data_IF_851842616929
#
_entry.id   IF_851842616929
#
_cell.length_a   1.000
_cell.length_b   1.000
_cell.length_c   1.000
_cell.angle_alpha   90.00
_cell.angle_beta   90.00
_cell.angle_gamma   90.00
#
_symmetry.space_group_name_H-M   'P 1'
#
loop_
_entity.id
_entity.type
_entity.pdbx_description
1 polymer ?
#
# COMPACT_ATOMS: atom_id res chain seq x y z
N UNK A 1 -6.08 -43.17 -8.22
CA UNK A 1 -7.51 -43.11 -7.78
C UNK A 1 -7.11 -42.42 -6.62
N UNK A 2 -7.00 -41.10 -6.42
CA UNK A 2 -6.78 -40.06 -6.95
C UNK A 2 -7.16 -38.56 -5.86
N UNK A 3 -6.31 -37.57 -5.51
CA UNK A 3 -5.54 -37.03 -6.30
C UNK A 3 -4.87 -36.19 -5.45
N UNK A 4 -3.92 -35.24 -5.61
CA UNK A 4 -3.22 -33.93 -4.87
C UNK A 4 -3.57 -32.57 -4.20
N UNK A 5 -4.15 -32.73 -3.80
CA UNK A 5 -5.01 -31.21 -2.98
C UNK A 5 -3.49 -30.04 -2.67
N UNK A 6 -2.76 -29.94 -3.59
CA UNK A 6 -1.78 -28.88 -3.29
C UNK A 6 -2.41 -27.43 -2.90
N UNK A 7 -2.52 -27.23 -2.17
CA UNK A 7 -3.25 -25.36 -2.05
C UNK A 7 -1.77 -24.76 -1.42
N UNK A 8 -1.00 -23.97 -2.71
CA UNK A 8 -0.20 -23.24 -2.61
C UNK A 8 -0.77 -22.06 -3.24
N UNK A 9 -1.37 -21.08 -2.44
CA UNK A 9 -1.90 -19.88 -2.43
C UNK A 9 -0.78 -18.77 -2.12
N UNK A 10 0.47 -18.92 -2.12
CA UNK A 10 1.74 -17.63 -2.00
C UNK A 10 2.26 -17.44 -3.17
N UNK A 11 2.10 -16.19 -3.65
CA UNK A 11 3.02 -16.38 -4.64
C UNK A 11 4.14 -15.19 -4.11
N UNK A 12 5.22 -16.00 -3.70
CA UNK A 12 6.88 -15.20 -3.39
C UNK A 12 7.03 -14.92 -4.29
N UNK A 13 7.14 -13.15 -4.85
CA UNK A 13 8.32 -12.63 -5.73
C UNK A 13 9.75 -12.56 -5.59
N UNK A 14 10.50 -13.22 -5.23
CA UNK A 14 11.63 -12.57 -5.25
C UNK A 14 12.38 -12.45 -6.12
N UNK A 15 13.12 -11.28 -6.25
CA UNK A 15 14.73 -10.97 -7.21
C UNK A 15 14.48 -10.87 -8.64
N UNK A 16 14.20 -9.83 -9.07
CA UNK A 16 15.45 -9.22 -10.32
C UNK A 16 14.72 -8.30 -11.09
N UNK A 17 15.20 -6.93 -10.79
CA UNK A 17 14.28 -5.94 -11.48
C UNK A 17 12.82 -5.96 -12.21
N UNK A 18 12.04 -6.23 -11.16
CA UNK A 18 10.38 -6.84 -11.59
C UNK A 18 10.02 -5.91 -11.72
N UNK A 19 9.15 -5.99 -13.55
CA UNK A 19 8.19 -5.05 -13.83
C UNK A 19 7.12 -6.18 -14.09
N UNK A 20 6.63 -6.37 -12.87
CA UNK A 20 5.51 -7.39 -12.53
C UNK A 20 4.26 -6.59 -12.54
N UNK A 21 3.23 -6.91 -13.25
CA UNK A 21 1.69 -7.01 -13.16
C UNK A 21 1.11 -8.31 -12.46
N UNK A 22 1.22 -8.48 -11.22
CA UNK A 22 0.41 -9.27 -10.77
C UNK A 22 -0.75 -8.56 -11.11
N UNK A 23 -1.89 -9.48 -12.28
CA UNK A 23 -3.24 -9.16 -12.00
C UNK A 23 -3.79 -10.33 -11.47
N UNK A 24 -4.56 -10.40 -10.11
CA UNK A 24 -5.06 -11.30 -9.60
C UNK A 24 -6.37 -11.53 -10.20
N UNK A 25 -6.71 -12.36 -10.89
CA UNK A 25 -7.88 -12.75 -11.36
C UNK A 25 -8.71 -13.56 -10.29
N UNK A 26 -9.87 -12.94 -10.75
CA UNK A 26 -11.10 -12.51 -9.43
C UNK A 26 -11.90 -13.45 -9.22
N UNK A 27 -10.84 -14.06 -8.17
CA UNK A 27 -11.19 -15.30 -7.51
C UNK A 27 -10.15 -15.27 -6.25
N UNK A 28 -9.07 -14.71 -6.74
CA UNK A 28 -7.71 -14.66 -5.66
C UNK A 28 -7.86 -13.67 -4.24
N UNK A 29 -8.61 -13.97 -3.16
CA UNK A 29 -8.36 -14.13 -1.73
C UNK A 29 -7.18 -14.63 -1.11
N UNK A 30 -5.90 -14.07 -1.72
CA UNK A 30 -4.23 -14.29 -1.86
C UNK A 30 -4.04 -13.29 -0.40
N UNK A 31 -2.44 -13.91 -0.24
CA UNK A 31 -1.26 -13.56 0.34
C UNK A 31 -0.28 -12.76 -0.94
N UNK A 32 0.26 -12.00 -0.90
CA UNK A 32 1.02 -11.25 -1.95
C UNK A 32 2.28 -10.60 -1.36
N UNK A 33 3.19 -11.08 -1.16
CA UNK A 33 4.24 -10.83 -0.76
C UNK A 33 5.43 -10.21 -1.67
N UNK A 34 5.99 -9.49 -1.97
CA UNK A 34 7.03 -8.10 -2.40
C UNK A 34 8.28 -7.79 -1.75
N UNK A 35 9.53 -8.58 -2.09
CA UNK A 35 10.55 -8.50 -1.49
C UNK A 35 11.76 -7.81 -2.67
N UNK A 36 12.46 -6.55 -2.19
CA UNK A 36 13.65 -6.26 -2.59
C UNK A 36 13.19 -5.01 -2.95
N UNK A 37 13.97 -5.15 -4.73
CA UNK A 37 14.66 -4.23 -5.19
C UNK A 37 13.36 -3.90 -6.99
N UNK A 38 12.16 -3.39 -6.95
CA UNK A 38 10.87 -3.31 -7.98
C UNK A 38 11.28 -1.59 -8.35
N UNK A 39 11.03 -2.04 -10.04
CA UNK A 39 11.00 -0.75 -10.69
C UNK A 39 9.31 0.01 -10.56
N UNK A 40 8.58 -1.20 -10.74
CA UNK A 40 7.09 -1.00 -10.87
C UNK A 40 6.31 -1.85 -10.74
N UNK A 41 5.28 -1.82 -9.47
CA UNK A 41 4.41 -3.10 -9.35
C UNK A 41 2.89 -2.74 -9.67
N UNK A 42 2.24 -3.14 -9.84
CA UNK A 42 0.51 -2.38 -10.56
C UNK A 42 -0.28 -3.91 -9.79
N UNK A 43 -0.87 -3.95 -8.88
CA UNK A 43 -1.32 -4.93 -8.45
C UNK A 43 -3.05 -4.37 -8.25
N UNK A 44 -3.92 -4.70 -9.05
CA UNK A 44 -5.47 -4.65 -9.38
C UNK A 44 -6.43 -5.61 -8.90
N UNK A 45 -7.44 -5.09 -8.10
CA UNK A 45 -8.51 -6.18 -7.96
C UNK A 45 -8.92 -6.60 -6.74
N UNK A 46 -9.36 -7.87 -5.75
CA UNK A 46 -9.45 -8.14 -4.34
C UNK A 46 -7.83 -8.58 -4.41
N UNK A 47 -7.48 -7.77 -3.25
CA UNK A 47 -6.20 -8.73 -2.39
C UNK A 47 -6.90 -9.01 -1.17
N UNK A 48 -6.38 -10.05 -0.34
CA UNK A 48 -6.39 -10.22 1.47
C UNK A 48 -5.68 -9.21 1.91
N UNK A 49 -4.10 -9.76 1.55
CA UNK A 49 -3.36 -9.36 2.29
C UNK A 49 -1.58 -8.93 1.01
N UNK A 50 -1.72 -7.63 1.21
CA UNK A 50 -0.31 -7.20 0.15
C UNK A 50 0.68 -6.59 0.93
N UNK A 51 2.08 -7.42 1.10
CA UNK A 51 3.34 -6.83 1.78
C UNK A 51 4.20 -6.42 0.93
N UNK A 52 4.71 -5.40 0.45
CA UNK A 52 5.67 -4.66 -0.39
C UNK A 52 6.99 -4.11 0.45
N UNK A 53 8.33 -5.14 0.68
CA UNK A 53 9.29 -4.70 1.79
C UNK A 53 10.30 -4.21 0.30
N UNK A 54 11.14 -3.17 0.98
CA UNK A 54 12.40 -2.84 0.10
C UNK A 54 12.20 -1.56 -0.62
N UNK A 55 12.86 -1.50 -2.10
CA UNK A 55 12.78 -0.25 -2.56
C UNK A 55 12.16 -0.63 -4.40
N UNK A 56 11.05 0.31 -3.92
CA UNK A 56 10.06 0.25 -4.76
C UNK A 56 10.06 1.55 -5.47
N UNK A 57 10.35 1.59 -7.31
CA UNK A 57 10.33 3.00 -7.84
C UNK A 57 8.92 3.40 -7.68
N UNK A 58 7.93 2.29 -8.64
CA UNK A 58 6.54 3.11 -8.18
C UNK A 58 5.57 1.67 -7.65
N UNK A 59 4.51 1.99 -6.97
CA UNK A 59 3.16 0.80 -6.49
C UNK A 59 2.34 1.77 -6.84
N UNK A 60 1.55 0.80 -7.60
CA UNK A 60 0.16 1.43 -7.77
C UNK A 60 -1.11 0.19 -7.23
N UNK A 61 -1.46 0.14 -6.09
CA UNK A 61 -2.89 -0.78 -5.91
C UNK A 61 -4.11 -0.18 -6.56
N UNK A 62 -5.01 -0.98 -6.63
CA UNK A 62 -6.20 -0.32 -7.33
C UNK A 62 -7.11 -1.67 -6.90
N UNK A 63 -8.31 -0.93 -6.43
CA UNK A 63 -9.12 -1.96 -5.88
C UNK A 63 -9.87 -2.11 -4.65
N UNK A 64 -10.28 -3.58 -4.11
CA UNK A 64 -10.18 -4.29 -3.04
C UNK A 64 -9.21 -4.58 -2.10
N UNK A 65 -9.00 -4.16 -1.26
CA UNK A 65 -7.78 -4.51 -0.61
C UNK A 65 -7.79 -4.66 1.30
N UNK A 66 -7.36 -5.99 1.63
CA UNK A 66 -8.01 -6.37 3.27
C UNK A 66 -6.88 -5.19 4.06
N UNK A 67 -5.55 -5.65 3.95
CA UNK A 67 -4.22 -5.22 3.91
C UNK A 67 -3.59 -4.70 3.39
N UNK A 68 -2.97 -3.90 3.67
CA UNK A 68 -1.71 -3.21 2.87
C UNK A 68 -1.05 -2.92 3.36
N UNK A 69 0.49 -3.63 3.84
CA UNK A 69 1.79 -3.32 4.46
C UNK A 69 2.83 -2.82 3.02
N UNK A 70 3.40 -1.75 3.70
CA UNK A 70 3.94 -1.13 2.87
C UNK A 70 5.72 -0.13 3.52
N UNK A 71 6.75 -1.14 3.29
CA UNK A 71 8.36 -1.23 4.15
C UNK A 71 9.15 -0.72 3.20
N UNK A 72 10.14 0.01 3.80
CA UNK A 72 11.31 0.93 2.93
C UNK A 72 11.50 1.31 2.36
N UNK A 73 11.75 1.90 0.87
CA UNK A 73 11.91 3.00 0.09
C UNK A 73 11.30 3.08 -1.12
N UNK A 74 10.14 3.91 -0.72
CA UNK A 74 9.23 3.72 -2.02
C UNK A 74 9.15 5.24 -2.87
N UNK A 75 9.29 5.61 -4.04
CA UNK A 75 9.72 6.70 -5.26
C UNK A 75 7.73 7.27 -4.74
N UNK A 76 7.21 6.73 -5.44
CA UNK A 76 5.56 6.90 -5.69
C UNK A 76 4.99 5.73 -5.25
N UNK A 77 3.64 6.23 -4.80
CA UNK A 77 2.72 5.02 -3.96
C UNK A 77 1.01 5.52 -4.12
N UNK A 78 0.42 5.01 -5.03
CA UNK A 78 -0.75 5.08 -5.42
C UNK A 78 -1.60 3.88 -5.01
N UNK A 79 -2.69 4.17 -4.30
CA UNK A 79 -3.57 3.34 -3.19
C UNK A 79 -4.73 3.77 -4.03
N UNK A 80 -5.48 3.54 -4.50
CA UNK A 80 -7.31 3.68 -4.94
C UNK A 80 -7.86 2.48 -4.66
N UNK A 81 -9.16 2.82 -4.23
CA UNK A 81 -10.36 1.85 -3.69
C UNK A 81 -10.75 2.03 -2.49
N UNK A 82 -11.19 0.90 -1.90
CA UNK A 82 -11.48 0.12 -0.98
C UNK A 82 -10.42 -0.64 0.25
N UNK A 83 -10.03 0.09 0.77
CA UNK A 83 -8.59 -0.47 1.73
C UNK A 83 -9.16 -0.51 3.17
N UNK A 84 -8.90 -1.53 3.94
CA UNK A 84 -9.51 -2.09 5.41
C UNK A 84 -8.65 -1.36 6.30
N UNK A 85 -7.01 -1.77 5.94
CA UNK A 85 -6.04 -0.78 6.61
C UNK A 85 -4.64 -0.65 5.44
N UNK A 86 -4.18 0.32 5.67
CA UNK A 86 -2.83 0.87 5.19
C UNK A 86 -2.00 1.19 5.96
N UNK A 87 -0.66 0.45 6.33
CA UNK A 87 0.62 0.86 7.00
C UNK A 87 1.24 0.98 5.68
N UNK A 88 2.10 2.58 5.84
CA UNK A 88 3.14 2.68 5.33
C UNK A 88 4.36 2.87 5.99
N UNK A 89 5.55 2.76 5.96
CA UNK A 89 6.70 2.76 7.31
C UNK A 89 8.14 2.76 5.85
N UNK A 90 8.59 3.80 6.71
CA UNK A 90 10.26 3.93 6.51
C UNK A 90 10.36 5.66 6.08
N UNK A 91 10.20 5.49 4.02
CA UNK A 91 10.50 6.79 3.10
C UNK A 91 9.66 6.40 2.17
N UNK A 92 8.73 7.52 1.90
CA UNK A 92 8.05 7.81 0.71
C UNK A 92 8.39 9.01 0.34
N UNK A 93 8.49 8.79 -1.54
CA UNK A 93 8.42 10.20 -1.82
C UNK A 93 7.23 10.87 -1.83
N UNK A 94 6.16 10.40 -2.50
CA UNK A 94 5.05 10.71 -2.53
C UNK A 94 3.89 9.49 -2.01
N UNK A 95 3.15 10.13 -1.56
CA UNK A 95 1.54 8.87 -1.26
C UNK A 95 0.30 9.33 -1.32
N UNK A 96 -0.04 8.90 -2.58
CA UNK A 96 -1.63 9.30 -3.13
C UNK A 96 -2.48 8.29 -2.77
N UNK A 97 -3.48 8.77 -1.71
CA UNK A 97 -4.50 7.87 -1.26
C UNK A 97 -5.69 8.13 -1.36
N UNK A 98 -6.73 7.73 -2.71
CA UNK A 98 -7.64 7.70 -3.08
C UNK A 98 -9.13 6.86 -2.67
N UNK A 99 -10.11 7.09 -2.57
CA UNK A 99 -11.03 6.20 -2.29
C UNK A 99 -11.97 5.86 -0.57
N UNK A 100 -11.63 4.97 -0.02
CA UNK A 100 -12.32 4.75 1.21
C UNK A 100 -11.24 3.76 2.07
N UNK A 101 -10.40 3.94 3.01
CA UNK A 101 -9.79 3.84 3.60
C UNK A 101 -10.33 3.72 5.45
N UNK A 102 -10.31 2.29 5.88
CA UNK A 102 -10.68 2.21 7.18
C UNK A 102 -9.70 2.95 7.99
N UNK A 103 -8.46 1.96 8.07
CA UNK A 103 -7.70 2.71 8.83
C UNK A 103 -6.26 3.24 8.38
N UNK A 104 -5.52 3.93 8.28
CA UNK A 104 -4.29 4.65 7.64
C UNK A 104 -3.49 4.77 8.47
N UNK A 105 -2.28 4.07 9.05
CA UNK A 105 -0.74 4.54 9.43
C UNK A 105 0.20 4.84 8.40
N UNK A 106 0.98 6.12 8.88
CA UNK A 106 1.89 6.53 8.35
C UNK A 106 3.03 6.89 9.12
N UNK A 107 4.00 6.24 9.36
CA UNK A 107 5.22 6.45 9.69
C UNK A 107 6.18 6.41 9.05
N UNK A 108 7.22 7.21 9.10
CA UNK A 108 8.96 7.47 8.75
C UNK A 108 8.76 9.09 8.46
N UNK A 109 9.35 9.18 6.68
CA UNK A 109 9.69 10.43 6.33
C UNK A 109 8.44 10.25 5.31
N UNK A 110 7.35 10.86 4.70
CA UNK A 110 6.67 11.12 3.58
C UNK A 110 7.40 12.51 3.10
N UNK A 111 6.67 12.55 2.09
CA UNK A 111 7.59 13.87 0.91
C UNK A 111 6.23 14.47 0.69
N UNK A 112 5.16 14.05 -0.12
CA UNK A 112 4.11 14.60 -0.34
C UNK A 112 3.55 13.42 0.00
N UNK A 113 2.26 13.84 0.82
CA UNK A 113 0.81 12.89 1.42
C UNK A 113 -0.42 13.61 0.53
N UNK A 114 -0.99 13.19 -0.45
CA UNK A 114 -2.33 13.75 -0.71
C UNK A 114 -3.42 12.46 -0.11
N UNK A 115 -4.41 12.72 0.27
CA UNK A 115 -5.77 11.88 0.44
C UNK A 115 -7.16 12.51 0.14
N UNK A 116 -7.79 11.81 -0.59
CA UNK A 116 -8.90 11.87 -1.37
C UNK A 116 -9.85 10.58 -0.78
N UNK A 117 -10.91 11.69 -0.34
CA UNK A 117 -11.94 11.20 -0.19
C UNK A 117 -12.11 10.63 1.48
N UNK A 118 -12.44 8.83 1.80
CA UNK A 118 -13.31 9.17 3.10
C UNK A 118 -11.88 8.06 4.11
N UNK A 119 -11.52 8.46 4.49
CA UNK A 119 -10.43 7.89 6.08
C UNK A 119 -11.06 7.79 7.01
N UNK A 120 -11.60 6.53 7.67
CA UNK A 120 -11.85 6.84 9.44
C UNK A 120 -11.10 7.02 10.06
N UNK A 121 -10.05 6.52 10.15
CA UNK A 121 -8.94 6.61 11.19
C UNK A 121 -7.53 6.77 10.15
N UNK A 122 -6.65 7.90 10.68
CA UNK A 122 -5.57 8.32 9.66
C UNK A 122 -4.61 8.52 11.16
N UNK A 123 -3.14 7.65 11.32
CA UNK A 123 -2.23 8.15 12.21
C UNK A 123 -1.30 8.79 11.90
N UNK A 124 -0.51 9.82 11.55
CA UNK A 124 0.56 10.30 10.68
C UNK A 124 2.02 10.71 12.18
N UNK A 125 2.74 9.78 11.97
CA UNK A 125 3.87 9.05 12.62
C UNK A 125 5.18 10.16 12.05
N UNK A 126 5.93 11.35 12.62
CA UNK A 126 7.24 11.10 11.80
C UNK A 126 7.55 12.69 11.41
N UNK A 127 7.77 12.54 10.17
CA UNK A 127 8.20 13.84 9.11
C UNK A 127 6.92 13.30 7.54
N UNK A 128 6.47 14.34 8.04
CA UNK A 128 5.77 14.82 6.83
C UNK A 128 5.91 15.93 5.95
N UNK A 129 6.64 16.43 4.36
CA UNK A 129 6.75 17.36 4.02
C UNK A 129 5.63 18.32 3.55
N UNK A 130 4.60 17.91 2.78
CA UNK A 130 3.23 18.06 2.70
C UNK A 130 2.14 17.46 2.79
N UNK A 131 1.20 17.71 3.48
CA UNK A 131 0.04 17.25 3.53
C UNK A 131 -0.99 17.75 3.24
N UNK A 132 -1.61 17.29 2.24
CA UNK A 132 -3.11 17.91 1.36
C UNK A 132 -4.21 16.53 1.56
N UNK A 133 -5.52 17.26 2.30
CA UNK A 133 -6.20 16.24 2.81
C UNK A 133 -7.90 16.67 1.74
N UNK A 134 -8.38 16.23 0.86
CA UNK A 134 -9.75 16.55 0.25
C UNK A 134 -10.37 15.46 0.59
N UNK A 135 -11.03 15.86 1.50
CA UNK A 135 -12.19 14.21 2.01
C UNK A 135 -13.04 14.31 3.25
N UNK A 136 -13.23 13.32 3.87
CA UNK A 136 -14.04 13.19 4.89
C UNK A 136 -12.65 12.20 5.98
N UNK A 137 -12.11 12.77 7.14
CA UNK A 137 -11.23 12.30 7.89
C UNK A 137 -12.09 11.99 9.25
N UNK A 138 -12.09 10.33 10.05
CA UNK A 138 -13.09 10.69 11.18
C UNK A 138 -12.06 10.55 12.32
N UNK A 139 -11.46 10.34 12.54
CA UNK A 139 -10.13 10.58 13.70
C UNK A 139 -8.75 11.06 12.84
N UNK A 140 -8.15 11.71 13.36
CA UNK A 140 -6.90 12.54 12.98
C UNK A 140 -5.70 12.21 13.86
N UNK A 141 -4.64 11.43 14.61
CA UNK A 141 -3.64 11.31 14.92
C UNK A 141 -2.39 12.25 14.31
N UNK A 142 -1.96 13.42 14.64
CA UNK A 142 -0.71 13.82 13.82
C UNK A 142 0.10 13.88 15.26
N UNK A 143 0.98 13.17 15.10
CA UNK A 143 2.20 13.19 16.15
C UNK A 143 3.45 13.67 15.26
N UNK A 144 3.60 13.62 13.85
CA UNK A 144 4.31 14.44 13.10
C UNK A 144 4.87 15.30 13.36
N UNK A 145 6.34 16.55 12.70
CA UNK A 145 6.45 17.42 12.03
C UNK A 145 6.26 17.42 10.55
N UNK A 146 5.23 18.12 10.58
CA UNK A 146 4.81 18.72 9.18
C UNK A 146 5.46 19.63 8.94
N UNK A 147 6.07 20.11 7.68
CA UNK A 147 7.26 21.19 6.90
C UNK A 147 6.43 22.20 7.09
N UNK A 148 6.00 23.06 7.31
CA UNK A 148 5.45 24.01 6.31
C UNK A 148 6.38 24.78 5.29
#
# INVERSE_FOLDING_TARGET
MDESSSTANGQDVSSSFIESRPQPSASASGLLDVCGRVGFLDVSGRVGFLDVSGRVGFLDVSGRVGFLDVSGRVGFLDVSGRVGFLDVSDRVGFLDVSGRVGFLDVCGRVGFLDMCGRVGFLDVCGRVGILDVSGRVGFLDVSCRVAS
#
